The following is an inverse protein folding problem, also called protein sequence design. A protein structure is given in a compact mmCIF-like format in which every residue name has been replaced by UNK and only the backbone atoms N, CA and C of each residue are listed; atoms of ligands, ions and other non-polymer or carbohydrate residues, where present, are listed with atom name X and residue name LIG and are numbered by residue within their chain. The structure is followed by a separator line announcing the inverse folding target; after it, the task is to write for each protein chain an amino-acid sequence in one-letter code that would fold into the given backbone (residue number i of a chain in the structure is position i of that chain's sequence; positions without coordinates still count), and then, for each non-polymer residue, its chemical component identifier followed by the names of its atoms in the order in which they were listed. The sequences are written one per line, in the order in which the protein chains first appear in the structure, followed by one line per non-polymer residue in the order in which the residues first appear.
data_IF_120207543293
#
_entry.id   IF_120207543293
#
_cell.length_a   1.000
_cell.length_b   1.000
_cell.length_c   1.000
_cell.angle_alpha   90.00
_cell.angle_beta   90.00
_cell.angle_gamma   90.00
#
_symmetry.space_group_name_H-M   'P 1'
#
loop_
_entity.id
_entity.type
_entity.pdbx_description
1 polymer ?
#
# COMPACT_ATOMS: atom_id res chain seq x y z
N UNK A 1 -11.14 -6.21 -24.38
CA UNK A 1 -10.91 -6.74 -23.05
C UNK A 1 -12.00 -6.58 -22.21
N UNK A 2 -12.60 -7.64 -20.85
CA UNK A 2 -13.41 -6.99 -20.00
C UNK A 2 -12.71 -7.22 -18.45
N UNK A 3 -12.08 -6.51 -17.48
CA UNK A 3 -11.73 -6.62 -16.60
C UNK A 3 -12.38 -6.87 -15.47
N UNK A 4 -12.67 -7.50 -15.23
CA UNK A 4 -13.55 -7.76 -13.55
C UNK A 4 -12.70 -8.06 -12.24
N UNK A 5 -11.15 -7.64 -11.78
CA UNK A 5 -10.51 -7.39 -10.80
C UNK A 5 -9.12 -7.34 -11.48
N UNK A 6 -8.55 -6.01 -11.04
CA UNK A 6 -7.32 -5.44 -11.40
C UNK A 6 -6.84 -4.21 -10.10
N UNK A 7 -6.11 -4.68 -9.24
CA UNK A 7 -6.14 -4.05 -8.25
C UNK A 7 -5.08 -2.97 -8.30
N UNK A 8 -5.25 -1.41 -7.74
CA UNK A 8 -5.09 -0.39 -8.18
C UNK A 8 -5.65 0.82 -6.82
N UNK A 9 -4.32 1.14 -6.76
CA UNK A 9 -4.61 1.98 -4.96
C UNK A 9 -3.44 1.38 -3.79
N UNK A 10 -3.83 1.23 -2.96
CA UNK A 10 -3.11 0.82 -1.64
C UNK A 10 -3.47 0.01 -1.23
N UNK A 11 -2.57 -1.30 -1.16
CA UNK A 11 -2.65 -2.88 -0.49
C UNK A 11 -2.05 -3.54 0.65
N UNK A 12 -2.05 -4.39 1.32
CA UNK A 12 -1.51 -4.74 2.29
C UNK A 12 -0.95 -6.14 1.49
N UNK A 13 0.30 -6.53 1.44
CA UNK A 13 0.81 -7.78 0.40
C UNK A 13 -0.32 -8.60 0.80
N UNK A 14 -0.09 -9.24 1.84
CA UNK A 14 -1.30 -10.73 2.04
C UNK A 14 -2.59 -10.40 1.60
N UNK A 15 -2.93 -8.68 1.23
CA UNK A 15 -4.08 -8.56 0.95
C UNK A 15 -4.75 -8.01 -0.19
N UNK A 16 -3.46 -8.21 -1.55
CA UNK A 16 -3.75 -8.06 -3.18
C UNK A 16 -4.72 -9.21 -3.70
N UNK A 17 -5.56 -7.94 -4.12
CA UNK A 17 -6.56 -9.07 -5.04
C UNK A 17 -5.79 -9.87 -6.22
N UNK A 18 -6.51 -10.67 -7.05
CA UNK A 18 -6.15 -11.46 -7.78
C UNK A 18 -6.94 -10.96 -9.22
N UNK A 19 -5.45 -10.89 -10.25
CA UNK A 19 -6.57 -10.11 -11.84
C UNK A 19 -7.24 -11.14 -12.28
N UNK A 20 -8.28 -10.53 -12.77
CA UNK A 20 -9.43 -11.79 -13.29
C UNK A 20 -9.76 -11.23 -14.38
N UNK A 21 -9.86 -11.67 -15.81
CA UNK A 21 -9.79 -10.28 -16.85
C UNK A 21 -10.54 -12.15 -18.05
N UNK A 22 -11.90 -11.36 -18.51
CA UNK A 22 -12.42 -11.81 -19.99
C UNK A 22 -11.85 -11.36 -21.13
N UNK A 23 -11.73 -12.38 -21.99
CA UNK A 23 -11.28 -11.95 -23.56
C UNK A 23 -11.88 -13.07 -24.20
N UNK A 24 -12.11 -12.65 -25.67
CA UNK A 24 -12.38 -13.50 -26.56
C UNK A 24 -11.16 -13.50 -27.59
N UNK A 25 -9.60 -12.64 -27.36
CA UNK A 25 -8.88 -13.03 -28.16
C UNK A 25 -8.14 -13.82 -27.48
N UNK A 26 -6.79 -14.16 -27.97
CA UNK A 26 -5.98 -15.34 -28.30
C UNK A 26 -5.36 -15.29 -27.18
N UNK A 27 -4.66 -14.08 -26.80
CA UNK A 27 -4.30 -14.37 -25.02
C UNK A 27 -3.93 -12.51 -24.77
N UNK A 28 -3.34 -13.00 -23.75
CA UNK A 28 -3.28 -11.14 -22.99
C UNK A 28 -1.45 -11.46 -22.61
N UNK A 29 -0.86 -10.16 -22.75
CA UNK A 29 0.36 -9.84 -22.18
C UNK A 29 0.45 -9.43 -20.78
N UNK A 30 0.60 -9.76 -19.86
CA UNK A 30 0.47 -8.91 -18.48
C UNK A 30 2.22 -8.91 -18.41
N UNK A 31 2.39 -7.88 -17.82
CA UNK A 31 3.46 -6.99 -17.66
C UNK A 31 3.99 -6.38 -16.03
N UNK A 32 4.32 -6.75 -14.95
CA UNK A 32 4.34 -6.47 -13.60
C UNK A 32 5.64 -5.50 -13.95
N UNK A 33 5.81 -4.15 -13.40
CA UNK A 33 7.13 -3.19 -12.93
C UNK A 33 7.33 -2.64 -11.63
N UNK A 34 8.32 -2.69 -11.15
CA UNK A 34 8.81 -2.19 -9.90
C UNK A 34 9.57 -1.26 -10.10
N UNK A 35 9.08 0.26 -10.55
CA UNK A 35 10.32 1.62 -11.28
C UNK A 35 10.19 1.08 -12.74
N UNK A 36 11.46 0.94 -12.62
CA UNK A 36 12.27 0.60 -13.76
C UNK A 36 12.59 -0.95 -14.16
N UNK A 37 12.20 -2.16 -12.80
CA UNK A 37 12.76 -3.49 -12.74
C UNK A 37 11.58 -3.80 -13.44
N UNK A 38 11.66 -4.85 -14.58
CA UNK A 38 10.51 -5.37 -14.71
C UNK A 38 10.25 -7.39 -14.14
N UNK A 39 9.34 -7.14 -13.10
CA UNK A 39 9.47 -8.42 -12.34
C UNK A 39 8.42 -9.77 -13.03
N UNK A 40 7.54 -9.22 -14.17
CA UNK A 40 6.50 -10.29 -14.40
C UNK A 40 6.61 -9.72 -15.83
N UNK A 41 6.10 -10.69 -16.55
CA UNK A 41 6.12 -10.37 -17.82
C UNK A 41 5.63 -11.58 -18.86
N UNK A 42 4.54 -11.95 -19.01
CA UNK A 42 4.75 -13.39 -19.55
C UNK A 42 2.93 -13.29 -20.39
N UNK A 43 3.07 -14.13 -21.45
CA UNK A 43 1.70 -14.15 -22.18
C UNK A 43 0.91 -15.39 -21.72
N UNK A 44 -0.60 -15.21 -21.59
CA UNK A 44 -1.32 -15.93 -20.78
C UNK A 44 -2.79 -15.85 -21.77
N UNK A 45 -3.10 -17.47 -21.60
CA UNK A 45 -3.91 -17.90 -22.67
C UNK A 45 -4.96 -17.54 -21.78
N UNK A 46 -6.54 -16.86 -22.75
CA UNK A 46 -7.88 -17.51 -21.86
C UNK A 46 -8.08 -19.22 -21.51
N UNK A 47 -8.43 -19.65 -21.03
CA UNK A 47 -9.37 -20.80 -20.21
C UNK A 47 -10.55 -20.90 -20.44
N UNK A 48 -11.75 -21.11 -21.55
CA UNK A 48 -12.78 -20.96 -21.68
C UNK A 48 -13.04 -19.07 -21.64
N UNK A 49 -12.62 -18.63 -22.14
CA UNK A 49 -12.45 -16.94 -22.39
C UNK A 49 -12.21 -16.34 -21.06
N UNK A 50 -11.81 -16.49 -19.84
CA UNK A 50 -10.71 -16.96 -19.18
C UNK A 50 -9.76 -16.38 -18.17
N UNK A 51 -8.79 -15.57 -18.47
CA UNK A 51 -7.45 -15.10 -17.70
C UNK A 51 -7.36 -14.92 -15.98
N UNK A 52 -7.12 -15.58 -15.30
CA UNK A 52 -7.15 -15.19 -13.84
C UNK A 52 -4.92 -15.07 -13.56
N UNK A 53 -4.68 -14.24 -12.63
CA UNK A 53 -3.36 -14.26 -11.83
C UNK A 53 -3.51 -13.74 -10.89
N UNK A 54 -3.61 -15.24 -9.99
CA UNK A 54 -3.64 -15.69 -8.53
C UNK A 54 -2.45 -15.47 -8.09
N UNK A 55 -2.43 -15.30 -6.53
CA UNK A 55 -1.06 -15.52 -5.56
C UNK A 55 -0.19 -14.05 -6.03
N UNK A 56 -0.84 -12.58 -6.00
CA UNK A 56 0.16 -11.75 -6.18
C UNK A 56 0.98 -11.64 -5.39
N UNK A 57 0.68 -12.00 -3.87
CA UNK A 57 1.59 -12.28 -2.66
C UNK A 57 2.67 -12.20 -3.09
N UNK A 58 3.25 -13.50 -3.58
CA UNK A 58 4.26 -14.12 -3.97
C UNK A 58 5.24 -13.09 -4.55
N UNK A 59 4.44 -12.82 -5.91
CA UNK A 59 5.26 -12.02 -6.73
C UNK A 59 5.88 -10.82 -6.16
N UNK A 60 5.05 -9.94 -5.26
CA UNK A 60 5.32 -9.16 -4.47
C UNK A 60 6.67 -8.93 -3.46
N UNK A 61 5.99 -10.24 -2.69
CA UNK A 61 6.75 -10.64 -1.01
C UNK A 61 8.37 -10.06 -1.31
N UNK A 62 9.13 -10.93 -1.59
CA UNK A 62 10.68 -10.58 -1.96
C UNK A 62 10.97 -9.21 -1.98
N UNK A 63 9.72 -8.69 -2.67
CA UNK A 63 10.54 -6.93 -2.84
C UNK A 63 9.95 -6.28 -1.94
N UNK A 64 8.53 -6.69 -1.34
CA UNK A 64 8.25 -5.64 -0.08
C UNK A 64 8.54 -6.11 1.29
N UNK A 65 9.46 -7.44 0.98
CA UNK A 65 10.14 -7.59 2.41
C UNK A 65 11.35 -6.94 2.94
N UNK A 66 11.86 -6.41 1.63
CA UNK A 66 13.18 -5.61 1.42
C UNK A 66 12.58 -3.96 1.63
N UNK A 67 11.96 -3.56 1.12
CA UNK A 67 11.97 -2.32 1.18
C UNK A 67 10.60 -1.62 1.73
N UNK A 68 9.88 -2.64 2.79
CA UNK A 68 8.47 -2.28 3.32
C UNK A 68 7.64 -1.67 2.66
N UNK A 69 7.45 -0.83 1.42
CA UNK A 69 6.66 -0.21 0.68
C UNK A 69 7.01 -0.36 -0.74
N UNK A 70 6.15 -0.96 -1.64
CA UNK A 70 6.76 -0.80 -3.29
C UNK A 70 6.11 0.03 -4.24
N UNK A 71 5.80 0.76 -4.96
CA UNK A 71 5.37 0.98 -5.88
C UNK A 71 5.28 0.64 -7.26
N UNK A 72 4.86 -0.05 -7.84
CA UNK A 72 4.61 -0.99 -8.62
C UNK A 72 3.01 -0.24 -10.00
N UNK A 73 3.19 -1.19 -11.43
CA UNK A 73 2.22 -0.45 -12.72
C UNK A 73 2.32 -1.97 -13.24
N UNK A 74 0.85 -2.65 -13.49
CA UNK A 74 0.73 -3.68 -14.36
C UNK A 74 0.08 -3.27 -15.86
N UNK A 75 0.64 -3.47 -16.03
CA UNK A 75 0.16 -3.36 -17.79
C UNK A 75 -0.08 -4.49 -18.29
N UNK A 76 -1.45 -4.49 -19.20
CA UNK A 76 -2.36 -6.17 -19.75
C UNK A 76 -2.15 -5.20 -21.15
N UNK A 77 -2.41 -6.28 -22.09
CA UNK A 77 -2.63 -6.06 -23.82
C UNK A 77 -2.79 -7.00 -23.89
N UNK A 78 -4.29 -7.40 -24.39
CA UNK A 78 -4.97 -7.73 -25.19
C UNK A 78 -4.99 -8.31 -26.53
N UNK A 79 -4.03 -9.22 -26.99
CA UNK A 79 -3.82 -9.67 -27.93
C UNK A 79 -4.51 -10.45 -28.76
N UNK A 80 -4.66 -10.18 -30.43
CA UNK A 80 -5.38 -11.59 -31.69
C UNK A 80 -3.68 -11.51 -32.51
N UNK A 81 -3.67 -13.76 -32.12
CA UNK A 81 -2.79 -13.72 -32.77
C UNK A 81 -3.72 -14.22 -34.23
N UNK A 82 -2.79 -14.21 -34.96
CA UNK A 82 -3.34 -14.64 -36.88
C UNK A 82 -3.62 -15.63 -36.76
N UNK A 83 -4.21 -16.10 -37.70
CA UNK A 83 -4.90 -18.11 -37.68
C UNK A 83 -3.56 -18.88 -38.44
N UNK A 84 -2.79 -17.86 -39.30
CA UNK A 84 -1.38 -18.47 -39.24
C UNK A 84 -0.43 -19.18 -37.43
N UNK A 85 -0.86 -18.72 -36.62
CA UNK A 85 -0.26 -19.33 -35.69
C UNK A 85 1.30 -18.22 -35.68
N UNK A 86 1.56 -17.14 -36.13
CA UNK A 86 2.43 -16.18 -36.36
C UNK A 86 2.34 -15.03 -35.33
N UNK A 87 3.11 -15.54 -34.01
CA UNK A 87 2.68 -14.98 -32.92
C UNK A 87 3.61 -13.67 -33.04
N UNK A 88 4.71 -12.98 -33.69
CA UNK A 88 5.43 -11.87 -34.07
C UNK A 88 4.40 -11.22 -34.81
N UNK A 89 3.48 -11.27 -35.99
CA UNK A 89 2.68 -10.65 -35.96
C UNK A 89 1.03 -10.41 -35.46
N UNK A 90 1.44 -10.44 -33.78
CA UNK A 90 0.20 -10.59 -33.24
C UNK A 90 -0.55 -9.39 -33.02
N UNK A 91 -1.61 -8.78 -33.13
CA UNK A 91 -1.74 -7.44 -33.07
C UNK A 91 -2.65 -7.40 -31.70
N UNK A 92 -1.88 -5.97 -30.65
CA UNK A 92 -2.68 -5.47 -29.67
C UNK A 92 -4.13 -5.04 -29.98
N UNK A 93 -4.76 -5.73 -29.36
CA UNK A 93 -6.38 -5.15 -29.34
C UNK A 93 -7.08 -4.05 -28.43
N UNK A 94 -6.65 -4.08 -27.44
CA UNK A 94 -6.90 -2.81 -26.13
C UNK A 94 -5.62 -3.34 -25.14
N UNK A 95 -5.62 -2.27 -23.96
CA UNK A 95 -4.34 -2.20 -23.04
C UNK A 95 -5.09 -1.26 -22.22
N UNK A 96 -4.77 -2.31 -20.92
CA UNK A 96 -5.17 -1.57 -19.80
C UNK A 96 -4.05 -1.28 -18.45
N UNK A 97 -3.82 -0.76 -17.68
CA UNK A 97 -2.69 -0.33 -16.58
C UNK A 97 -3.38 0.48 -15.45
N UNK A 98 -3.01 0.13 -14.27
CA UNK A 98 -3.07 -0.07 -13.09
C UNK A 98 -1.76 0.45 -12.31
N UNK A 99 -2.33 1.31 -11.66
CA UNK A 99 -0.84 1.49 -10.39
C UNK A 99 -1.29 0.96 -9.05
N UNK A 100 -0.30 0.59 -8.28
CA UNK A 100 -0.38 -0.11 -7.01
C UNK A 100 0.52 0.25 -5.94
N UNK A 101 0.36 0.38 -4.86
CA UNK A 101 1.47 0.36 -4.16
C UNK A 101 1.01 -0.52 -2.81
N UNK A 102 2.07 -1.63 -2.68
CA UNK A 102 1.86 -2.65 -1.86
C UNK A 102 2.25 -2.10 -0.70
N UNK A 103 2.08 -2.60 0.39
CA UNK A 103 2.55 -2.72 1.89
C UNK A 103 2.96 -4.22 2.32
N UNK A 104 4.08 -3.73 3.13
CA UNK A 104 4.82 -5.36 3.73
C UNK A 104 3.35 -5.42 4.72
N UNK A 105 3.14 -6.44 4.41
CA UNK A 105 2.72 -6.90 6.10
C UNK A 105 2.55 -8.87 6.05
N UNK A 106 2.84 -9.53 6.70
CA UNK A 106 2.53 -11.29 6.78
C UNK A 106 1.31 -11.53 7.30
N UNK A 107 0.46 -10.95 7.73
CA UNK A 107 -0.64 -11.01 8.30
C UNK A 107 -1.81 -10.34 7.53
N UNK A 108 -3.00 -10.87 7.42
CA UNK A 108 -4.17 -10.77 6.55
C UNK A 108 -4.95 -9.51 7.74
N UNK A 109 -4.95 -8.00 7.20
CA UNK A 109 -5.57 -6.84 7.64
C UNK A 109 -7.08 -7.19 7.39
N UNK A 110 -7.78 -7.59 8.67
CA UNK A 110 -9.65 -7.88 8.26
C UNK A 110 -9.92 -7.14 8.82
N UNK A 111 -11.17 -6.66 8.11
CA UNK A 111 -12.27 -5.89 8.67
C UNK A 111 -12.00 -3.83 8.78
N UNK A 112 -10.67 -3.65 7.86
CA UNK A 112 -9.98 -2.18 7.33
C UNK A 112 -9.06 -1.98 6.22
N UNK A 113 -9.81 -1.62 5.27
CA UNK A 113 -9.09 -1.05 3.76
C UNK A 113 -7.22 -0.48 4.03
N UNK A 114 -6.71 -0.95 3.27
CA UNK A 114 -5.25 -0.37 3.62
C UNK A 114 -4.92 0.79 3.50
N UNK A 115 -5.62 1.81 2.72
CA UNK A 115 -5.83 3.22 2.51
C UNK A 115 -6.18 3.69 4.05
N UNK A 116 -7.04 2.80 4.70
CA UNK A 116 -8.27 3.51 5.88
C UNK A 116 -7.09 3.10 6.67
N UNK A 117 -6.08 2.31 7.23
CA UNK A 117 -5.33 1.61 8.23
C UNK A 117 -4.09 2.76 7.82
N UNK A 118 -3.67 2.57 7.01
CA UNK A 118 -2.42 3.97 6.58
C UNK A 118 -2.45 5.30 7.25
N UNK A 119 -3.52 5.36 6.86
CA UNK A 119 -4.34 6.96 7.39
C UNK A 119 -4.77 6.73 9.05
N UNK A 120 -4.84 5.88 9.46
CA UNK A 120 -5.65 5.81 10.90
C UNK A 120 -4.58 4.99 11.90
N UNK A 121 -3.63 4.20 11.57
CA UNK A 121 -2.96 3.52 12.44
C UNK A 121 -1.51 3.48 12.21
N UNK A 122 -0.85 4.11 13.55
CA UNK A 122 0.47 4.72 13.58
C UNK A 122 1.35 3.23 13.92
N UNK A 123 1.46 1.90 12.87
CA UNK A 123 2.35 0.74 13.10
C UNK A 123 3.39 1.08 12.30
N UNK A 124 4.78 1.84 13.22
CA UNK A 124 5.84 1.72 12.26
C UNK A 124 6.45 2.32 11.93
N UNK A 125 5.99 3.81 10.71
CA UNK A 125 6.49 4.43 9.91
C UNK A 125 5.41 5.90 10.24
N UNK A 126 5.52 6.81 10.94
CA UNK A 126 5.38 8.28 10.39
C UNK A 126 5.67 8.78 8.72
N UNK A 127 4.62 8.05 8.24
CA UNK A 127 5.01 8.58 6.49
C UNK A 127 3.70 9.61 6.37
N UNK A 128 3.72 10.72 6.50
CA UNK A 128 3.18 12.25 6.14
C UNK A 128 2.35 12.48 7.35
N UNK A 129 1.38 12.87 7.18
CA UNK A 129 0.34 13.30 8.57
C UNK A 129 -0.60 12.41 8.73
N UNK A 130 -1.17 11.56 9.89
CA UNK A 130 -2.04 10.75 10.53
C UNK A 130 -3.55 11.22 11.05
N UNK A 131 -3.82 10.47 11.06
CA UNK A 131 -5.37 11.23 12.04
C UNK A 131 -6.06 9.83 12.98
N UNK A 132 -5.97 10.59 13.94
CA UNK A 132 -6.12 9.68 15.35
C UNK A 132 -7.22 10.24 16.09
N UNK A 133 -7.96 9.53 17.19
CA UNK A 133 -8.99 10.08 17.62
C UNK A 133 -8.46 9.97 19.31
N UNK A 134 -9.50 10.70 19.80
CA UNK A 134 -9.25 10.14 21.54
C UNK A 134 -9.79 9.02 22.05
N UNK A 135 -8.66 8.07 22.89
CA UNK A 135 -8.93 6.95 23.46
C UNK A 135 -7.84 6.01 23.05
N UNK A 136 -7.88 6.34 21.77
CA UNK A 136 -6.75 5.59 21.26
C UNK A 136 -4.93 5.54 21.52
N UNK A 137 -4.15 4.44 21.60
CA UNK A 137 -2.83 4.11 22.00
C UNK A 137 -2.16 4.43 20.76
N UNK A 138 -1.34 5.08 20.24
CA UNK A 138 -0.33 5.35 19.61
C UNK A 138 0.90 5.94 19.71
N UNK A 139 2.07 5.38 18.85
CA UNK A 139 3.18 4.86 19.89
C UNK A 139 4.21 5.04 17.67
N UNK A 140 4.87 5.76 18.48
CA UNK A 140 5.75 6.54 17.23
C UNK A 140 7.85 5.56 17.64
N UNK A 141 7.69 4.84 16.40
CA UNK A 141 9.17 4.48 16.55
C UNK A 141 10.20 5.43 15.31
N UNK A 142 11.20 6.02 16.10
CA UNK A 142 12.26 6.60 15.70
C UNK A 142 13.64 5.98 16.04
N UNK A 143 14.86 5.97 14.58
CA UNK A 143 16.11 5.71 14.99
C UNK A 143 16.83 6.66 16.01
N UNK A 144 17.68 6.51 16.99
CA UNK A 144 18.48 6.93 18.20
C UNK A 144 17.31 7.01 19.12
N UNK A 145 18.43 7.94 19.71
CA UNK A 145 18.21 7.87 21.29
C UNK A 145 18.29 9.46 22.20
N UNK A 146 17.65 10.35 20.79
CA UNK A 146 17.52 11.94 21.29
C UNK A 146 16.31 11.94 21.84
N UNK A 147 15.89 13.25 22.79
CA UNK A 147 15.14 13.48 23.46
C UNK A 147 13.98 13.66 21.77
N UNK A 148 12.72 13.41 21.78
CA UNK A 148 11.36 13.91 21.14
C UNK A 148 10.80 14.63 21.33
N UNK A 149 10.62 16.15 20.58
CA UNK A 149 9.58 17.08 21.16
C UNK A 149 8.13 16.82 20.38
N UNK A 150 7.26 17.06 21.31
CA UNK A 150 5.45 17.08 20.56
C UNK A 150 4.91 18.40 20.14
N UNK A 151 4.95 19.05 19.08
CA UNK A 151 3.71 19.95 19.57
C UNK A 151 2.79 19.86 19.40
N UNK A 152 1.97 20.00 19.78
CA UNK A 152 0.23 19.62 20.33
C UNK A 152 -0.53 21.80 19.48
N UNK A 153 -1.28 21.46 18.44
CA UNK A 153 -2.06 22.38 18.40
C UNK A 153 -3.39 22.73 18.39
N UNK A 154 -3.95 23.39 19.14
CA UNK A 154 -5.59 23.72 19.93
C UNK A 154 -6.43 24.42 18.96
N UNK A 155 -7.81 24.48 18.88
CA UNK A 155 -8.60 24.89 18.44
C UNK A 155 -9.00 26.69 18.75
N UNK A 156 -8.33 26.67 19.80
CA UNK A 156 -8.09 28.45 20.06
C UNK A 156 -6.68 28.76 18.82
N UNK A 157 -6.29 28.08 18.61
CA UNK A 157 -4.95 28.18 17.35
C UNK A 157 -3.98 28.21 18.39
N UNK A 158 -3.85 28.12 19.81
CA UNK A 158 -2.62 28.33 20.62
C UNK A 158 -1.91 26.99 20.40
N UNK A 159 -0.89 26.87 20.87
CA UNK A 159 0.15 25.36 20.51
C UNK A 159 0.98 25.49 21.75
N UNK A 160 1.38 23.89 22.34
CA UNK A 160 2.25 23.84 23.01
C UNK A 160 2.92 22.94 22.88
N UNK A 161 4.12 22.80 23.52
CA UNK A 161 5.46 21.75 23.48
C UNK A 161 5.43 20.67 24.57
N UNK A 162 5.82 19.95 23.94
CA UNK A 162 5.56 17.89 25.43
C UNK A 162 6.96 17.75 24.77
N UNK A 163 7.57 16.79 25.83
CA UNK A 163 8.65 16.01 25.75
C UNK A 163 7.54 14.69 25.78
N UNK A 164 8.33 13.89 24.62
CA UNK A 164 7.47 12.80 24.52
C UNK A 164 8.39 11.64 25.29
N UNK A 165 8.51 11.65 26.43
CA UNK A 165 8.92 10.07 27.33
C UNK A 165 9.28 9.09 26.34
N UNK A 166 10.51 8.38 26.30
CA UNK A 166 10.34 6.99 25.65
C UNK A 166 9.74 5.91 26.77
N UNK A 167 8.88 5.10 26.42
CA UNK A 167 8.03 4.10 26.72
C UNK A 167 8.67 2.62 26.07
N UNK A 168 9.36 2.79 25.47
CA UNK A 168 10.16 1.31 25.14
C UNK A 168 11.19 1.97 23.74
N UNK A 169 12.33 0.85 23.32
CA UNK A 169 13.39 0.76 22.34
C UNK A 169 14.69 -0.17 22.97
N UNK A 170 15.75 -0.02 22.32
CA UNK A 170 17.01 -0.61 22.47
C UNK A 170 18.05 0.12 21.78
N UNK A 171 19.25 -0.17 21.80
CA UNK A 171 20.57 0.54 21.11
C UNK A 171 20.15 1.33 20.04
N UNK A 172 19.57 0.99 18.95
CA UNK A 172 18.82 1.44 17.36
C UNK A 172 17.86 1.97 17.13
N UNK A 173 16.89 2.25 18.04
CA UNK A 173 15.52 2.71 17.83
C UNK A 173 14.96 2.99 19.45
N UNK A 174 14.19 4.29 19.54
CA UNK A 174 13.48 4.63 20.77
C UNK A 174 11.83 4.27 20.23
N UNK A 175 10.81 4.13 21.16
CA UNK A 175 9.60 4.65 21.21
C UNK A 175 8.82 5.32 21.91
N UNK A 176 8.18 5.81 21.89
CA UNK A 176 7.77 7.08 22.44
C UNK A 176 6.00 6.89 22.19
N UNK A 177 4.88 7.18 23.41
CA UNK A 177 3.68 6.95 23.22
C UNK A 177 3.09 8.88 23.14
N UNK A 178 2.43 8.95 21.77
CA UNK A 178 1.68 9.97 21.50
C UNK A 178 0.22 10.13 20.95
N UNK A 179 0.03 9.15 22.08
CA UNK A 179 -1.47 8.54 22.04
C UNK A 179 -1.86 10.62 22.35
N UNK A 180 -3.34 10.43 21.88
CA UNK A 180 -3.67 12.06 21.71
C UNK A 180 -4.12 12.30 23.36
N UNK A 181 -4.22 11.62 24.72
CA UNK A 181 -4.52 11.94 25.75
C UNK A 181 -3.37 12.57 26.87
N UNK A 182 -2.37 12.30 25.93
CA UNK A 182 -1.05 12.62 27.11
C UNK A 182 -1.03 14.64 26.06
N UNK A 183 -1.82 14.81 25.41
CA UNK A 183 -1.67 16.28 24.85
C UNK A 183 -2.91 17.29 25.47
N UNK A 184 -3.96 16.54 26.09
CA UNK A 184 -5.28 16.75 26.42
C UNK A 184 -4.84 18.19 27.75
N UNK A 185 -5.29 19.47 27.56
CA UNK A 185 -5.49 20.35 28.31
C UNK A 185 -7.26 20.87 28.33
N UNK A 186 -7.44 21.10 30.02
CA UNK A 186 -8.87 21.44 30.29
C UNK A 186 -9.48 22.68 29.73
N UNK A 187 -9.16 23.76 29.09
CA UNK A 187 -9.51 24.53 28.51
C UNK A 187 -9.66 24.51 27.19
N UNK A 188 -9.45 23.59 26.53
CA UNK A 188 -9.22 24.06 24.58
C UNK A 188 -8.74 22.60 24.38
N UNK A 189 -9.82 22.38 23.00
CA UNK A 189 -9.49 20.94 22.19
C UNK A 189 -8.46 20.77 21.60
N UNK A 190 -7.47 19.70 21.09
CA UNK A 190 -7.00 19.21 20.24
C UNK A 190 -7.23 19.77 18.79
N UNK A 191 -6.44 20.09 17.86
CA UNK A 191 -7.25 20.40 16.63
C UNK A 191 -6.79 19.11 15.70
N UNK A 192 -8.11 18.52 15.32
CA UNK A 192 -8.04 17.38 14.40
C UNK A 192 -7.92 17.78 13.17
N UNK A 193 -8.32 18.86 12.34
CA UNK A 193 -7.84 18.84 11.39
C UNK A 193 -6.96 20.37 10.96
N UNK A 194 -5.88 20.17 9.41
CA UNK A 194 -5.75 21.46 9.40
C UNK A 194 -6.28 21.98 7.53
#
# INVERSE_FOLDING_TARGET
MTITSLPSGSFFLENIPDIDILTAKTRLLVTIKIGDDTIYDEYLYPADGEVRVIDLADIFRPYARRRLAVTASITIAEQQVPSSGDTDSATVTDTQTANLQVYYSTVDIVGVDCSTFLTTHFLTLLEGHKITYMGRLEYLHYMGKETAEVTAHYADKTTKSFTAPAVGGNDIYTTIDVSPSRFETEDTDLLYTW
#
